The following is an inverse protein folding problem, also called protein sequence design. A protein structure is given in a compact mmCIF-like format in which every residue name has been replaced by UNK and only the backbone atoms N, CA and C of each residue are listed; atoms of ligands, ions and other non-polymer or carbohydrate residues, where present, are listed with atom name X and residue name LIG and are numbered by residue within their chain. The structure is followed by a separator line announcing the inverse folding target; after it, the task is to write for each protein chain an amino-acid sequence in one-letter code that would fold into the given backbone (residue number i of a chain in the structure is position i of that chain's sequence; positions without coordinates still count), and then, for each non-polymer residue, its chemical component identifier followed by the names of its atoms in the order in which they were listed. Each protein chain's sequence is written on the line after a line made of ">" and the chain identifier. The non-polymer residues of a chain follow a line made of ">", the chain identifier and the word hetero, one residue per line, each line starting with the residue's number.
data_IF_531577575913
#
_entry.id   IF_531577575913
#
_cell.length_a   1.000
_cell.length_b   1.000
_cell.length_c   1.000
_cell.angle_alpha   90.00
_cell.angle_beta   90.00
_cell.angle_gamma   90.00
#
_symmetry.space_group_name_H-M   'P 1'
#
loop_
_entity.id
_entity.type
_entity.pdbx_description
1 polymer ?
#
# COMPACT_ATOMS: atom_id res chain seq x y z
N UNK A 1 23.20 -17.94 -29.61
CA UNK A 1 23.38 -16.73 -28.62
C UNK A 1 22.27 -15.78 -29.41
N UNK A 2 20.57 -16.52 -29.10
CA UNK A 2 19.72 -15.81 -29.30
C UNK A 2 18.32 -15.64 -28.57
N UNK A 3 18.73 -15.66 -26.91
CA UNK A 3 17.62 -16.09 -26.13
C UNK A 3 17.75 -14.58 -25.77
N UNK A 4 19.06 -13.73 -25.73
CA UNK A 4 18.91 -12.09 -24.60
C UNK A 4 17.96 -11.07 -25.41
N UNK A 5 17.87 -11.33 -27.19
CA UNK A 5 17.26 -10.13 -27.47
C UNK A 5 15.88 -10.87 -27.58
N UNK A 6 14.90 -11.89 -26.96
CA UNK A 6 13.39 -12.06 -27.38
C UNK A 6 12.95 -11.51 -25.46
N UNK A 7 13.97 -11.86 -24.80
CA UNK A 7 13.69 -11.59 -23.75
C UNK A 7 13.47 -9.81 -22.74
N UNK A 8 14.06 -9.37 -23.75
CA UNK A 8 13.91 -7.79 -23.57
C UNK A 8 12.84 -7.08 -24.33
N UNK A 9 12.32 -7.80 -25.11
CA UNK A 9 11.42 -7.44 -26.01
C UNK A 9 10.34 -7.71 -25.39
N UNK A 10 9.89 -8.69 -25.20
CA UNK A 10 8.90 -9.30 -24.70
C UNK A 10 8.71 -8.19 -23.12
N UNK A 11 9.66 -8.16 -22.79
CA UNK A 11 9.43 -7.02 -21.47
C UNK A 11 9.33 -5.86 -21.69
N UNK A 12 9.26 -5.61 -22.76
CA UNK A 12 9.12 -4.25 -23.29
C UNK A 12 7.68 -3.56 -23.78
N UNK A 13 6.94 -4.85 -24.11
CA UNK A 13 5.82 -4.70 -24.56
C UNK A 13 4.98 -5.35 -23.15
N UNK A 14 5.20 -5.88 -22.68
CA UNK A 14 4.46 -6.49 -21.36
C UNK A 14 4.29 -5.41 -19.95
N UNK A 15 4.88 -3.94 -20.29
CA UNK A 15 4.58 -2.74 -19.72
C UNK A 15 3.92 -1.92 -20.82
N UNK A 16 2.60 -2.12 -20.66
CA UNK A 16 2.07 -1.09 -20.98
C UNK A 16 1.58 0.03 -20.60
N UNK A 17 2.30 0.73 -20.27
CA UNK A 17 2.23 2.02 -19.15
C UNK A 17 0.85 1.99 -18.58
N UNK A 18 0.85 2.11 -17.33
CA UNK A 18 -0.40 2.42 -16.63
C UNK A 18 -0.68 4.51 -16.33
N UNK A 19 -1.30 4.88 -17.10
CA UNK A 19 -1.00 6.06 -17.16
C UNK A 19 -1.33 7.04 -16.17
N UNK A 20 -2.02 6.26 -15.12
CA UNK A 20 -1.97 6.74 -13.74
C UNK A 20 -0.43 7.19 -13.03
N UNK A 21 0.64 6.07 -13.72
CA UNK A 21 1.72 5.75 -13.00
C UNK A 21 2.25 7.47 -13.45
N UNK A 22 1.99 7.56 -15.21
CA UNK A 22 2.31 8.78 -15.95
C UNK A 22 2.12 9.50 -14.95
N UNK A 23 1.08 10.00 -14.13
CA UNK A 23 0.67 11.29 -13.52
C UNK A 23 1.78 11.71 -12.20
N UNK A 24 1.99 10.41 -11.93
CA UNK A 24 3.01 10.26 -10.61
C UNK A 24 4.39 10.68 -11.07
N UNK A 25 4.57 9.74 -11.84
CA UNK A 25 6.47 9.61 -12.37
C UNK A 25 6.66 10.05 -14.26
N UNK A 26 7.79 11.09 -14.14
CA UNK A 26 7.80 11.10 -15.55
C UNK A 26 8.62 9.72 -16.02
N UNK A 27 9.46 9.07 -15.22
CA UNK A 27 10.00 7.87 -15.75
C UNK A 27 10.14 6.83 -14.78
N UNK A 28 10.34 5.74 -15.33
CA UNK A 28 9.97 4.82 -14.09
C UNK A 28 11.17 4.39 -13.82
N UNK A 29 12.50 4.68 -13.51
CA UNK A 29 13.96 4.03 -13.04
C UNK A 29 13.83 3.89 -11.63
N UNK A 30 13.34 4.84 -10.68
CA UNK A 30 12.96 4.33 -9.38
C UNK A 30 12.34 2.95 -9.08
N UNK A 31 11.30 2.78 -9.84
CA UNK A 31 10.32 1.70 -9.80
C UNK A 31 10.51 0.53 -10.40
N UNK A 32 11.46 0.87 -11.37
CA UNK A 32 12.67 -0.49 -11.89
C UNK A 32 13.25 -0.93 -10.90
N UNK A 33 14.08 0.26 -10.23
CA UNK A 33 15.16 0.18 -9.54
C UNK A 33 14.77 -0.59 -7.67
N UNK A 34 13.33 -0.43 -7.63
CA UNK A 34 12.95 -1.10 -6.65
C UNK A 34 12.90 -2.67 -6.71
N UNK A 35 11.71 -2.55 -8.04
CA UNK A 35 11.73 -3.78 -7.90
C UNK A 35 12.81 -5.05 -8.35
N UNK A 36 13.96 -4.67 -8.62
CA UNK A 36 15.02 -5.41 -8.71
C UNK A 36 16.27 -5.42 -7.94
N UNK A 37 15.32 -4.94 -6.30
CA UNK A 37 16.13 -5.02 -5.66
C UNK A 37 16.30 -6.61 -5.00
N UNK A 38 17.48 -6.81 -4.90
CA UNK A 38 17.76 -8.29 -4.12
C UNK A 38 17.20 -8.28 -2.87
N UNK A 39 16.58 -9.63 -2.41
CA UNK A 39 17.01 -9.79 -0.95
C UNK A 39 16.54 -11.05 -0.62
N UNK A 40 17.18 -11.47 0.64
CA UNK A 40 17.12 -12.48 1.50
C UNK A 40 16.29 -13.94 1.44
N UNK A 41 14.83 -12.92 1.17
CA UNK A 41 13.76 -13.98 0.56
C UNK A 41 13.30 -14.36 -0.92
N UNK A 42 15.09 -13.85 -1.71
CA UNK A 42 14.22 -13.94 -3.08
C UNK A 42 12.93 -13.69 -3.47
N UNK A 43 12.49 -12.41 -3.05
CA UNK A 43 11.16 -12.14 -3.09
C UNK A 43 11.05 -10.40 -3.71
N UNK A 44 10.81 -9.88 -5.04
CA UNK A 44 10.81 -9.09 -5.21
C UNK A 44 9.83 -8.25 -4.62
N UNK A 45 10.45 -6.80 -4.09
CA UNK A 45 9.39 -5.87 -4.01
C UNK A 45 8.11 -5.49 -4.70
N UNK A 46 6.88 -5.43 -4.06
CA UNK A 46 5.92 -4.90 -5.48
C UNK A 46 5.62 -3.38 -4.67
N UNK A 47 5.29 -2.49 -5.88
CA UNK A 47 5.30 -1.59 -6.08
C UNK A 47 3.64 -0.92 -6.69
N UNK A 48 3.20 -0.59 -5.84
CA UNK A 48 1.64 -0.05 -5.73
C UNK A 48 1.37 1.22 -5.65
N UNK A 49 0.39 1.87 -6.23
CA UNK A 49 -0.27 3.19 -5.76
C UNK A 49 -2.11 3.02 -4.90
N UNK A 50 -2.09 2.82 -4.14
CA UNK A 50 -3.45 3.23 -3.36
C UNK A 50 -4.28 4.03 -2.97
N UNK A 51 -5.33 4.35 -3.18
CA UNK A 51 -6.71 5.01 -2.44
C UNK A 51 -7.85 5.34 -4.05
N UNK A 52 -8.72 5.55 -3.13
CA UNK A 52 -9.73 5.19 -3.65
C UNK A 52 -10.83 5.90 -5.20
N UNK A 53 -10.01 7.45 -5.31
CA UNK A 53 -9.72 7.52 -6.44
C UNK A 53 -9.41 7.44 -7.84
N UNK A 54 -8.36 6.19 -7.35
CA UNK A 54 -8.01 5.07 -8.86
C UNK A 54 -9.07 4.42 -9.46
N UNK A 55 -9.87 3.85 -8.94
CA UNK A 55 -11.42 3.50 -9.76
C UNK A 55 -11.79 4.59 -10.50
N UNK A 56 -12.34 5.74 -10.52
CA UNK A 56 -12.54 6.58 -11.15
C UNK A 56 -11.60 7.15 -12.33
N UNK A 57 -10.18 7.50 -11.65
CA UNK A 57 -9.10 7.50 -12.79
C UNK A 57 -9.15 6.20 -13.73
N UNK A 58 -9.10 5.15 -13.72
CA UNK A 58 -9.05 3.78 -14.48
C UNK A 58 -9.79 4.31 -15.34
N UNK A 59 -10.84 4.34 -15.13
CA UNK A 59 -12.19 4.03 -16.40
C UNK A 59 -12.87 5.91 -16.76
N UNK A 60 -12.59 6.64 -16.02
CA UNK A 60 -13.25 8.23 -16.12
C UNK A 60 -11.76 9.21 -16.94
N UNK A 61 -10.77 8.69 -16.96
CA UNK A 61 -9.60 9.87 -16.63
C UNK A 61 -9.52 10.92 -15.98
N UNK A 62 -10.62 10.71 -14.79
CA UNK A 62 -10.19 11.62 -13.44
C UNK A 62 -9.25 11.78 -12.80
N UNK A 63 -8.71 13.13 -12.56
CA UNK A 63 -7.59 13.05 -11.80
C UNK A 63 -7.68 12.51 -10.19
N UNK A 64 -7.06 11.96 -9.85
CA UNK A 64 -7.16 11.38 -8.56
C UNK A 64 -6.44 12.75 -7.66
N UNK A 65 -6.91 12.64 -6.10
CA UNK A 65 -6.99 13.77 -5.16
C UNK A 65 -5.84 13.28 -4.24
N UNK A 66 -5.68 12.13 -3.91
CA UNK A 66 -4.70 11.49 -2.92
C UNK A 66 -4.46 10.11 -3.38
N UNK A 67 -3.21 10.10 -3.04
CA UNK A 67 -2.84 8.06 -3.50
C UNK A 67 -1.48 7.89 -2.29
N UNK A 68 -1.30 6.94 -2.09
CA UNK A 68 -0.18 6.38 -1.33
C UNK A 68 0.35 5.36 -2.20
N UNK A 69 2.00 6.00 -1.84
CA UNK A 69 2.85 4.58 -2.88
C UNK A 69 2.79 3.40 -1.47
N UNK A 70 2.80 2.52 -2.11
CA UNK A 70 3.24 1.52 -1.27
C UNK A 70 4.16 0.59 -1.83
N UNK A 71 5.21 0.44 -1.09
CA UNK A 71 6.88 -0.87 -1.50
C UNK A 71 6.58 -1.38 -0.40
N UNK A 72 6.10 -3.35 -1.09
CA UNK A 72 6.15 -4.34 -0.65
C UNK A 72 7.66 -4.94 -0.14
N UNK A 73 8.43 -4.38 0.54
CA UNK A 73 9.60 -4.53 0.91
C UNK A 73 9.74 -4.94 2.04
N UNK A 74 10.05 -6.10 2.19
CA UNK A 74 10.28 -6.60 3.49
C UNK A 74 11.08 -6.71 4.23
N UNK A 75 12.44 -5.92 3.97
CA UNK A 75 13.61 -6.36 4.09
C UNK A 75 14.39 -4.53 4.15
N UNK A 76 13.66 -3.63 3.56
CA UNK A 76 14.01 -2.25 3.75
C UNK A 76 14.56 -1.78 3.16
N UNK A 77 15.12 -2.88 2.12
CA UNK A 77 16.58 -2.47 1.19
C UNK A 77 16.20 -1.46 0.21
N UNK A 78 14.94 -1.30 -0.41
CA UNK A 78 14.54 0.02 -1.19
C UNK A 78 14.67 1.12 -0.52
N UNK A 79 14.11 1.53 0.88
CA UNK A 79 14.37 2.99 1.67
C UNK A 79 16.19 3.09 1.60
N UNK A 80 16.93 1.74 2.06
CA UNK A 80 18.18 1.88 2.21
C UNK A 80 18.98 2.57 1.22
N UNK A 81 18.54 1.89 -0.54
CA UNK A 81 19.58 1.98 -1.57
C UNK A 81 18.92 3.11 -2.32
N UNK A 82 17.71 3.33 -2.27
CA UNK A 82 16.38 4.30 -3.36
C UNK A 82 16.25 5.50 -2.51
N UNK A 83 15.77 5.59 -1.56
CA UNK A 83 14.94 6.59 -1.34
C UNK A 83 15.13 8.05 -1.62
N UNK A 84 16.51 8.58 -1.66
CA UNK A 84 17.47 9.64 -1.91
C UNK A 84 16.75 9.63 -3.71
N UNK A 85 16.57 8.59 -4.34
CA UNK A 85 16.29 8.58 -5.99
C UNK A 85 15.02 8.26 -6.45
N UNK A 86 14.04 8.60 -5.78
CA UNK A 86 12.36 8.94 -5.49
C UNK A 86 11.84 9.76 -6.33
N UNK A 87 12.23 11.40 -5.36
CA UNK A 87 12.16 12.46 -5.93
C UNK A 87 12.07 12.94 -7.19
N UNK A 88 13.63 12.54 -7.68
CA UNK A 88 14.12 12.97 -9.00
C UNK A 88 13.00 12.07 -9.84
N UNK A 89 12.44 11.43 -9.72
CA UNK A 89 11.64 10.87 -10.57
C UNK A 89 10.39 11.13 -10.80
N UNK A 90 9.75 12.02 -10.12
CA UNK A 90 8.34 12.62 -9.91
C UNK A 90 8.46 13.42 -11.27
N UNK A 91 6.68 13.65 -12.00
CA UNK A 91 6.44 13.98 -13.23
C UNK A 91 6.76 15.65 -12.96
N UNK A 92 6.10 16.06 -11.57
CA UNK A 92 6.26 17.88 -11.11
C UNK A 92 7.48 17.77 -10.84
N UNK A 93 7.94 18.50 -10.73
CA UNK A 93 9.22 19.01 -10.07
C UNK A 93 9.19 20.05 -9.22
N UNK A 94 8.01 21.02 -9.56
CA UNK A 94 7.58 21.94 -8.80
C UNK A 94 6.99 21.48 -7.11
N UNK A 95 7.20 20.74 -6.69
CA UNK A 95 6.37 19.81 -5.38
C UNK A 95 6.47 20.50 -3.72
N UNK A 96 5.54 20.69 -3.47
CA UNK A 96 5.77 20.77 -2.07
C UNK A 96 6.12 19.25 -1.51
N UNK A 97 6.88 19.19 -0.13
CA UNK A 97 7.24 18.04 0.70
C UNK A 97 6.79 18.67 1.91
N UNK A 98 6.24 17.65 2.68
CA UNK A 98 5.80 17.58 3.71
C UNK A 98 6.57 16.83 4.69
N UNK A 99 7.53 16.74 5.51
CA UNK A 99 8.42 15.85 6.04
C UNK A 99 7.75 14.91 7.44
N UNK A 100 7.04 15.54 7.80
CA UNK A 100 6.05 15.23 8.75
C UNK A 100 5.34 13.76 8.39
N UNK A 101 4.36 14.87 7.76
CA UNK A 101 3.17 13.70 7.05
C UNK A 101 3.82 12.70 5.96
N UNK A 102 5.02 12.97 5.27
CA UNK A 102 5.66 12.05 3.91
C UNK A 102 4.60 12.42 2.89
N UNK A 103 3.76 13.62 3.00
CA UNK A 103 3.51 13.80 2.07
C UNK A 103 3.75 14.65 0.69
N UNK A 104 3.63 14.32 -0.44
CA UNK A 104 4.01 15.49 -1.62
C UNK A 104 2.86 16.17 -2.47
N UNK A 105 2.39 17.11 -2.28
CA UNK A 105 1.45 18.00 -3.07
C UNK A 105 2.23 18.65 -4.45
N UNK A 106 1.88 18.05 -5.37
CA UNK A 106 1.74 18.30 -7.09
C UNK A 106 0.91 19.94 -7.22
N UNK A 107 1.18 20.64 -8.05
CA UNK A 107 0.83 21.59 -9.05
C UNK A 107 -0.72 21.34 -9.33
N UNK A 108 -0.51 20.08 -9.96
CA UNK A 108 -1.71 19.26 -10.20
C UNK A 108 -2.45 19.44 -9.46
N UNK A 109 -2.49 19.44 -7.85
CA UNK A 109 -3.75 19.55 -6.51
C UNK A 109 -3.57 17.45 -6.02
N UNK A 110 -2.83 16.76 -6.63
CA UNK A 110 -2.85 15.71 -6.27
C UNK A 110 -1.71 15.44 -5.22
N UNK A 111 -2.25 14.98 -4.51
CA UNK A 111 -1.33 14.24 -2.74
C UNK A 111 -0.70 12.92 -3.08
N UNK A 112 0.22 12.73 -3.05
CA UNK A 112 1.00 11.46 -2.70
C UNK A 112 1.59 11.08 -1.90
N UNK A 113 1.13 10.61 -0.74
CA UNK A 113 2.03 9.74 0.46
C UNK A 113 2.95 8.80 -0.21
N UNK A 114 3.85 9.24 0.69
CA UNK A 114 5.09 8.21 0.19
C UNK A 114 6.24 7.41 0.87
N UNK A 115 5.50 7.72 2.70
CA UNK A 115 6.40 7.14 3.97
C UNK A 115 6.74 5.90 3.96
N UNK A 116 6.31 4.88 3.07
CA UNK A 116 6.64 3.71 2.85
C UNK A 116 7.81 3.75 1.81
N UNK A 117 7.86 4.44 1.32
CA UNK A 117 8.98 4.55 0.19
C UNK A 117 10.28 5.17 0.55
N UNK A 118 10.13 5.66 1.97
CA UNK A 118 11.07 7.10 2.49
C UNK A 118 11.15 6.75 3.70
N UNK A 119 10.81 5.99 4.71
CA UNK A 119 10.86 5.96 6.07
C UNK A 119 10.57 4.09 6.26
N UNK A 120 11.16 3.72 7.14
CA UNK A 120 10.54 2.05 7.68
C UNK A 120 10.36 2.25 8.65
N UNK A 121 9.19 2.14 8.61
CA UNK A 121 7.87 2.04 9.89
C UNK A 121 7.18 0.86 9.64
N UNK A 122 6.70 -0.39 10.81
CA UNK A 122 5.89 -0.89 10.78
C UNK A 122 4.65 -0.88 10.39
N UNK A 123 4.12 0.11 10.12
CA UNK A 123 2.57 0.89 9.70
C UNK A 123 3.22 2.26 8.56
N UNK A 124 2.13 2.19 7.99
CA UNK A 124 2.23 3.18 6.84
C UNK A 124 1.56 4.76 7.82
N UNK A 125 2.47 5.42 7.89
CA UNK A 125 1.67 6.28 9.00
C UNK A 125 1.46 7.85 8.60
N UNK A 126 -0.18 7.97 8.16
CA UNK A 126 -1.05 9.09 7.36
C UNK A 126 -1.48 10.36 8.14
N UNK A 127 -0.98 11.69 7.96
CA UNK A 127 -2.19 12.64 8.94
C UNK A 127 -3.48 11.94 8.79
N UNK A 128 -4.15 11.90 7.34
CA UNK A 128 -5.23 11.34 7.61
C UNK A 128 -5.63 9.71 7.03
N UNK A 129 -5.99 8.48 7.13
CA UNK A 129 -6.02 7.61 6.77
C UNK A 129 -7.82 7.21 5.59
N UNK A 130 -8.24 8.47 6.01
CA UNK A 130 -9.46 8.35 5.35
C UNK A 130 -9.99 8.62 4.21
N UNK A 131 -8.61 9.43 3.80
CA UNK A 131 -8.35 10.12 2.22
C UNK A 131 -8.01 8.67 1.83
N UNK A 132 -7.80 7.86 1.63
CA UNK A 132 -7.41 6.53 0.93
C UNK A 132 -8.87 5.96 0.28
N UNK A 133 -9.92 6.16 1.22
CA UNK A 133 -11.19 5.96 1.17
C UNK A 133 -12.25 6.32 0.71
N UNK A 134 -13.52 5.83 0.17
CA UNK A 134 -14.60 6.52 -0.25
C UNK A 134 -15.36 5.48 0.26
N UNK A 135 -16.47 6.40 0.56
CA UNK A 135 -17.98 5.70 0.86
C UNK A 135 -19.18 5.89 -0.10
N UNK A 136 -19.03 4.41 -0.34
CA UNK A 136 -20.44 4.64 -1.44
C UNK A 136 -21.85 3.35 -0.80
N UNK A 137 -22.79 3.51 -1.77
CA UNK A 137 -24.18 2.99 -1.30
C UNK A 137 -23.89 1.34 -0.34
N UNK A 138 -22.44 0.48 -0.78
CA UNK A 138 -22.05 -0.77 -0.67
C UNK A 138 -20.69 -0.79 0.17
N UNK A 139 -20.91 0.23 1.28
CA UNK A 139 -19.54 0.75 2.33
C UNK A 139 -18.30 1.24 1.95
N UNK A 140 -17.79 1.56 2.92
CA UNK A 140 -16.02 1.27 2.48
C UNK A 140 -16.03 0.86 1.59
N UNK A 141 -14.85 1.78 0.51
CA UNK A 141 -14.01 0.81 -0.73
C UNK A 141 -12.57 1.70 -0.75
N UNK A 142 -11.63 1.48 -1.24
CA UNK A 142 -10.28 2.42 -1.66
C UNK A 142 -10.13 0.67 -3.03
N UNK A 143 -9.45 1.62 -3.50
CA UNK A 143 -8.43 0.57 -4.82
C UNK A 143 -7.47 0.42 -3.81
N UNK A 144 -6.32 -0.77 -4.97
CA UNK A 144 -4.70 -0.82 -5.00
C UNK A 144 -4.45 -0.83 -7.07
N UNK A 145 -3.77 -0.04 -6.99
CA UNK A 145 -2.58 -0.23 -8.54
C UNK A 145 -1.85 -0.41 -8.44
N UNK A 146 -1.21 -1.68 -9.10
CA UNK A 146 -0.20 -2.46 -9.10
C UNK A 146 0.63 -1.73 -10.38
N UNK A 147 2.08 -1.69 -10.25
CA UNK A 147 2.64 -1.28 -11.31
C UNK A 147 3.14 -2.84 -12.11
N UNK A 148 3.27 -3.83 -11.78
CA UNK A 148 3.51 -5.21 -12.72
C UNK A 148 1.76 -5.59 -12.38
N UNK A 149 1.00 -5.92 -13.25
CA UNK A 149 -0.66 -6.50 -13.55
C UNK A 149 -0.41 -7.68 -12.68
N UNK A 150 -1.14 -8.17 -11.60
CA UNK A 150 -2.05 -9.52 -11.23
C UNK A 150 -2.22 -10.02 -12.04
N UNK A 151 -2.18 -11.29 -12.87
CA UNK A 151 -3.15 -12.41 -13.31
C UNK A 151 -4.22 -11.52 -13.25
N UNK A 152 -5.26 -11.21 -14.13
CA UNK A 152 -6.16 -10.26 -14.02
C UNK A 152 -6.84 -9.31 -14.61
N UNK A 153 -5.37 -8.56 -15.27
CA UNK A 153 -5.86 -7.26 -16.03
C UNK A 153 -5.06 -5.77 -15.14
N UNK A 154 -4.98 -4.75 -15.97
CA UNK A 154 -4.16 -3.48 -15.65
C UNK A 154 -4.63 -2.89 -15.43
N UNK A 155 -6.18 -3.64 -14.37
CA UNK A 155 -7.01 -2.23 -13.51
C UNK A 155 -6.92 -2.05 -12.14
N UNK A 156 -7.24 -1.54 -11.92
CA UNK A 156 -7.29 -1.04 -10.17
C UNK A 156 -8.08 -2.34 -9.48
N UNK A 157 -7.68 -3.34 -8.24
CA UNK A 157 -8.40 -3.87 -7.54
C UNK A 157 -9.24 -3.02 -6.60
N UNK A 158 -10.29 -3.23 -6.65
CA UNK A 158 -11.26 -2.40 -5.42
C UNK A 158 -11.36 -3.32 -4.12
N UNK A 159 -10.46 -2.79 -2.89
CA UNK A 159 -10.97 -3.32 -1.91
C UNK A 159 -12.47 -3.03 -0.99
N UNK A 160 -12.85 -3.97 -1.11
CA UNK A 160 -14.65 -3.83 -0.16
C UNK A 160 -14.41 -3.71 1.16
N UNK A 161 -15.46 -3.01 1.79
CA UNK A 161 -15.76 -2.76 3.81
C UNK A 161 -15.50 -4.43 4.05
N UNK A 162 -15.79 -5.20 3.63
CA UNK A 162 -15.69 -7.10 4.57
C UNK A 162 -14.53 -7.07 4.30
N UNK A 163 -12.76 -6.69 3.21
CA UNK A 163 -11.73 -6.99 3.31
C UNK A 163 -11.18 -5.82 3.90
N UNK A 164 -11.56 -4.71 4.53
CA UNK A 164 -10.72 -3.61 5.21
C UNK A 164 -10.93 -3.83 6.43
N UNK A 165 -9.67 -4.40 7.11
CA UNK A 165 -9.59 -4.86 8.65
C UNK A 165 -9.55 -2.97 9.62
N UNK A 166 -9.94 -3.52 10.90
CA UNK A 166 -10.14 -2.34 11.90
C UNK A 166 -9.89 -2.56 13.12
N UNK A 167 -10.24 -1.07 13.70
CA UNK A 167 -9.83 -1.35 14.66
C UNK A 167 -11.27 -2.13 15.40
N UNK A 168 -11.82 -2.89 16.53
CA UNK A 168 -13.04 -3.33 16.69
C UNK A 168 -13.47 -2.66 17.40
N UNK A 169 -12.94 -1.61 18.38
CA UNK A 169 -13.66 -0.92 19.38
C UNK A 169 -14.53 -0.15 18.82
N UNK A 170 -13.72 0.25 17.88
CA UNK A 170 -14.46 1.34 16.63
C UNK A 170 -16.14 1.56 16.08
N UNK A 171 -16.82 1.37 16.28
CA UNK A 171 -17.96 1.53 15.81
C UNK A 171 -18.26 2.31 14.73
N UNK A 172 -18.82 2.11 13.94
CA UNK A 172 -19.61 2.85 13.04
C UNK A 172 -18.58 3.48 11.67
N UNK A 173 -17.21 2.62 11.54
CA UNK A 173 -16.44 2.84 9.89
C UNK A 173 -15.18 4.06 10.63
N UNK A 174 -15.25 4.69 11.84
CA UNK A 174 -14.47 5.65 12.12
C UNK A 174 -13.07 5.09 12.52
N UNK A 175 -12.90 3.51 12.15
CA UNK A 175 -11.30 3.31 12.26
C UNK A 175 -10.66 3.55 11.18
N UNK A 176 -11.28 3.91 10.06
CA UNK A 176 -10.61 4.41 8.62
C UNK A 176 -9.71 5.89 9.04
N UNK A 177 -10.15 6.78 10.15
CA UNK A 177 -9.77 7.92 10.42
C UNK A 177 -8.79 7.56 11.17
N UNK A 178 -8.41 6.54 11.81
CA UNK A 178 -7.34 6.11 13.20
C UNK A 178 -6.53 5.23 12.71
N UNK A 179 -7.05 3.73 12.34
CA UNK A 179 -6.05 2.44 12.24
C UNK A 179 -6.78 1.78 10.97
N UNK A 180 -6.51 1.30 9.92
CA UNK A 180 -7.29 0.35 9.17
C UNK A 180 -5.95 -0.41 8.18
N UNK A 181 -6.88 -1.83 7.65
CA UNK A 181 -5.39 -2.25 6.66
C UNK A 181 -6.68 -2.60 5.47
N UNK A 182 -5.64 -3.30 4.71
CA UNK A 182 -6.03 -3.84 3.60
C UNK A 182 -5.10 -5.14 2.59
N UNK A 183 -5.93 -5.44 2.05
CA UNK A 183 -5.38 -7.08 1.73
C UNK A 183 -4.29 -6.66 0.59
N UNK A 184 -3.34 -6.80 0.14
CA UNK A 184 -2.30 -6.85 -0.73
C UNK A 184 -1.21 -7.90 -1.60
N UNK A 185 -0.88 -7.92 -3.01
CA UNK A 185 -0.48 -9.07 -3.15
C UNK A 185 1.33 -8.37 -3.54
N UNK A 186 2.25 -9.38 -2.74
CA UNK A 186 3.58 -9.19 -3.15
C UNK A 186 3.75 -9.15 -4.70
N UNK A 187 3.58 -10.40 -5.25
CA UNK A 187 3.84 -10.55 -6.37
C UNK A 187 2.73 -10.84 -7.74
N UNK A 188 2.73 -10.92 -8.72
CA UNK A 188 2.22 -11.08 -9.75
C UNK A 188 1.29 -12.68 -9.85
N UNK A 189 1.99 -13.74 -8.86
CA UNK A 189 1.81 -14.56 -9.11
C UNK A 189 0.97 -15.17 -7.63
N UNK A 190 -0.07 -14.27 -7.52
CA UNK A 190 -1.39 -14.09 -6.70
C UNK A 190 -0.96 -15.39 -5.41
N UNK A 191 0.29 -14.90 -4.91
CA UNK A 191 1.05 -15.01 -3.60
C UNK A 191 -0.27 -15.11 -2.46
N UNK A 192 0.18 -15.55 -1.20
CA UNK A 192 -0.54 -15.13 0.02
C UNK A 192 -0.98 -13.86 0.14
N UNK A 193 -1.90 -13.04 0.40
CA UNK A 193 -2.12 -11.71 0.40
C UNK A 193 -1.79 -10.83 1.67
N UNK A 194 -1.10 -9.96 1.29
CA UNK A 194 -0.18 -9.34 2.62
C UNK A 194 -0.94 -8.06 3.37
N UNK A 195 -1.40 -8.30 5.26
CA UNK A 195 -1.77 -7.26 5.13
C UNK A 195 -0.97 -5.89 5.57
N UNK A 196 -1.66 -4.36 4.43
CA UNK A 196 -0.70 -3.35 4.54
C UNK A 196 -1.53 -2.65 5.50
N UNK A 197 -0.90 -1.99 6.64
CA UNK A 197 -1.63 -1.17 8.01
C UNK A 197 -1.35 0.15 8.13
N UNK A 198 -2.16 1.12 7.59
CA UNK A 198 -2.40 2.69 7.81
C UNK A 198 -2.92 3.18 8.63
N UNK A 199 -1.94 3.78 9.78
CA UNK A 199 -2.41 4.66 10.95
C UNK A 199 -1.67 6.03 11.01
N UNK A 200 -3.36 6.73 11.58
CA UNK A 200 -3.10 7.84 11.89
C UNK A 200 -1.83 8.92 12.66
N UNK A 201 -1.46 9.86 12.61
CA UNK A 201 0.08 10.10 12.75
C UNK A 201 -0.21 10.60 14.57
N UNK A 202 -0.91 11.40 14.33
CA UNK A 202 -2.09 11.54 15.88
C UNK A 202 -3.01 10.76 16.85
N UNK A 203 -2.35 9.47 16.15
CA UNK A 203 -3.44 8.17 16.86
C UNK A 203 -2.03 8.27 18.47
N UNK A 204 -3.25 8.52 19.55
CA UNK A 204 -2.54 8.88 20.60
C UNK A 204 -3.19 7.65 21.34
N UNK A 205 -3.96 6.17 21.15
CA UNK A 205 -4.14 5.30 21.55
C UNK A 205 -3.24 3.97 21.09
N UNK A 206 -2.42 3.29 21.86
CA UNK A 206 -1.85 1.95 21.96
C UNK A 206 -2.85 1.09 21.65
N UNK A 207 -2.79 0.45 20.50
CA UNK A 207 -2.96 -1.23 19.78
C UNK A 207 -2.31 -2.38 19.87
N UNK A 208 -3.18 -3.39 19.84
CA UNK A 208 -3.08 -4.76 19.51
C UNK A 208 -3.39 -5.29 18.77
N UNK A 209 -2.43 -5.89 17.60
CA UNK A 209 -2.89 -7.09 16.80
C UNK A 209 -3.80 -7.99 17.42
N UNK A 210 -4.99 -8.59 16.98
CA UNK A 210 -5.36 -9.56 17.88
C UNK A 210 -5.87 -10.65 16.91
N UNK A 211 -6.07 -12.32 16.77
CA UNK A 211 -6.64 -12.82 16.22
C UNK A 211 -7.95 -13.64 16.61
N UNK A 212 -8.97 -13.23 15.43
CA UNK A 212 -10.19 -14.14 15.74
C UNK A 212 -9.66 -16.02 15.80
N UNK A 213 -10.62 -16.07 16.64
CA UNK A 213 -10.42 -18.12 16.52
C UNK A 213 -11.03 -18.59 15.31
N UNK A 214 -10.55 -19.66 14.77
CA UNK A 214 -11.13 -19.88 13.58
C UNK A 214 -10.39 -19.56 12.35
N UNK A 215 -9.38 -17.97 12.46
CA UNK A 215 -8.50 -17.77 11.26
C UNK A 215 -7.10 -18.39 10.87
N UNK A 216 -7.37 -18.60 9.67
CA UNK A 216 -6.39 -20.07 8.35
C UNK A 216 -5.01 -19.41 9.21
N UNK A 217 -4.27 -20.48 9.84
CA UNK A 217 -2.71 -19.81 9.49
C UNK A 217 -2.49 -20.85 7.97
N UNK A 218 -1.45 -19.19 7.01
CA UNK A 218 -1.03 -19.93 6.12
C UNK A 218 0.15 -20.92 6.39
N UNK A 219 0.10 -21.69 5.22
CA UNK A 219 1.17 -22.89 5.36
C UNK A 219 2.47 -22.52 5.72
N UNK A 220 2.75 -21.34 5.71
CA UNK A 220 4.27 -20.76 6.47
C UNK A 220 4.32 -20.31 7.85
N UNK A 221 3.41 -20.45 8.43
CA UNK A 221 3.24 -20.28 10.37
C UNK A 221 2.56 -18.54 10.57
N UNK A 222 2.92 -18.08 9.28
CA UNK A 222 2.83 -16.34 9.35
C UNK A 222 1.11 -16.17 9.55
N UNK A 223 0.81 -15.20 10.51
CA UNK A 223 -0.52 -14.55 10.42
C UNK A 223 -0.67 -13.62 10.53
N UNK A 224 -1.57 -13.35 9.72
CA UNK A 224 -1.56 -11.92 9.10
C UNK A 224 -2.83 -11.25 9.95
N UNK A 225 -2.06 -10.50 10.77
CA UNK A 225 -3.00 -9.55 11.66
C UNK A 225 -3.83 -8.58 10.80
N UNK A 226 -5.22 -8.84 11.09
CA UNK A 226 -6.18 -7.91 10.02
C UNK A 226 -7.57 -7.41 11.25
N UNK A 227 -6.52 -7.33 12.10
CA UNK A 227 -7.66 -6.84 13.33
C UNK A 227 -7.02 -6.38 14.16
N UNK A 228 -7.40 -5.00 15.15
CA UNK A 228 -6.82 -4.26 15.84
C UNK A 228 -7.81 -4.00 16.94
N UNK A 229 -7.00 -3.69 18.31
CA UNK A 229 -7.91 -3.42 19.67
C UNK A 229 -7.18 -2.46 19.87
N UNK A 230 -7.84 -1.59 20.78
CA UNK A 230 -7.93 -0.69 21.80
C UNK A 230 -6.70 -1.55 23.28
N UNK A 231 -5.87 -1.19 23.65
CA UNK A 231 -4.87 -1.92 24.57
C UNK A 231 -5.38 -0.97 25.94
N UNK A 232 -6.08 -2.49 26.89
CA UNK A 232 -6.01 -2.36 28.33
C UNK A 232 -4.90 -1.67 29.03
N UNK A 233 -4.75 -1.15 30.02
CA UNK A 233 -3.79 -0.44 30.87
C UNK A 233 -2.00 -0.90 31.34
N UNK A 234 -2.59 -2.90 30.70
CA UNK A 234 -1.48 -3.18 31.17
C UNK A 234 -0.82 -4.43 30.01
N UNK A 235 -1.51 -4.53 28.86
CA UNK A 235 -1.34 -5.15 28.06
C UNK A 235 0.00 -5.30 26.87
N UNK A 236 0.80 -6.02 26.85
CA UNK A 236 2.06 -5.79 25.94
C UNK A 236 1.44 -5.21 24.43
N UNK A 237 2.47 -4.82 24.13
CA UNK A 237 2.12 -4.30 22.33
C UNK A 237 1.75 -5.62 21.40
N UNK A 238 2.13 -6.43 21.87
CA UNK A 238 1.26 -8.20 21.42
C UNK A 238 0.60 -8.88 21.60
N UNK A 239 -0.15 -9.01 21.87
CA UNK A 239 -1.46 -10.38 22.67
C UNK A 239 -1.87 -10.99 21.76
N UNK A 240 -1.87 -12.20 21.84
CA UNK A 240 -2.62 -13.26 21.15
C UNK A 240 -4.00 -13.49 22.27
N UNK A 241 -4.71 -12.96 22.08
CA UNK A 241 -6.40 -12.82 22.95
C UNK A 241 -7.33 -13.57 22.07
N UNK A 242 -7.33 -15.27 22.80
CA UNK A 242 -8.42 -15.55 22.19
C UNK A 242 -9.83 -14.80 22.66
N UNK A 243 -10.75 -14.45 21.81
CA UNK A 243 -11.87 -14.60 22.48
C UNK A 243 -12.69 -15.23 22.78
N UNK A 244 -13.46 -14.73 23.46
CA UNK A 244 -14.70 -15.56 24.70
C UNK A 244 -15.52 -16.06 23.85
N UNK A 245 -16.15 -17.27 24.12
CA UNK A 245 -17.14 -17.69 23.39
C UNK A 245 -19.03 -16.87 23.96
#
# INVERSE_FOLDING_TARGET
>A
MDQNRNTTAIKAEALQRNWVFDLVFRDYTWIEAAHNVENPLQRRPGVALVGYDLIQACHDSKHPSYLALIVNDWCGDVYYSLRDKLFPTFREQDFDFDEESTEVTFQSGLVLHVGDAIQVQEWVRLRDPSRLFGLNNKGVQTAVLYFEPVEGGKEALTIIDSDIGGVVNFSGKEYVTHMCSIPMHISVRRTIPITRCFQAIKLQHKLVGFKKRGEKEYGSGFTLMDSWRLVEGYEREWSIVDTPQ
#
